data_IF_206447641492
#
_entry.id   IF_206447641492
#
_cell.length_a   1.000
_cell.length_b   1.000
_cell.length_c   1.000
_cell.angle_alpha   90.00
_cell.angle_beta   90.00
_cell.angle_gamma   90.00
#
_symmetry.space_group_name_H-M   'P 1'
#
loop_
_entity.id
_entity.type
_entity.pdbx_description
1 polymer ?
#
# COMPACT_ATOMS: atom_id res chain seq x y z
N UNK A 1 11.70 11.87 12.14
CA UNK A 1 10.97 11.44 11.43
C UNK A 1 9.88 11.61 12.31
N UNK A 2 9.20 11.61 13.68
CA UNK A 2 7.55 11.69 14.26
C UNK A 2 7.33 13.22 13.64
N UNK A 3 8.21 14.03 13.85
CA UNK A 3 7.95 15.29 13.96
C UNK A 3 7.53 15.99 12.60
N UNK A 4 8.24 15.85 11.58
CA UNK A 4 7.67 15.73 9.87
C UNK A 4 6.10 15.12 9.98
N UNK A 5 6.13 13.79 10.64
CA UNK A 5 4.61 13.46 10.48
C UNK A 5 3.48 14.48 10.82
N UNK A 6 3.66 14.11 12.06
CA UNK A 6 3.05 15.78 12.94
C UNK A 6 2.69 16.97 11.96
N UNK A 7 3.94 17.25 11.33
CA UNK A 7 3.40 18.59 10.35
C UNK A 7 2.68 18.46 9.49
N UNK A 8 2.67 17.17 9.02
CA UNK A 8 1.54 16.96 7.95
C UNK A 8 0.18 16.93 8.21
N UNK A 9 0.37 16.15 9.22
CA UNK A 9 -1.41 16.09 10.15
C UNK A 9 -1.93 17.01 11.05
N UNK A 10 -1.11 18.16 11.15
CA UNK A 10 -1.52 19.18 11.29
C UNK A 10 -1.68 20.55 10.57
N UNK A 11 -1.60 20.54 9.38
CA UNK A 11 -1.01 21.32 8.66
C UNK A 11 -2.36 22.61 8.44
N UNK A 12 -3.51 22.17 8.98
CA UNK A 12 -4.10 23.11 8.90
C UNK A 12 -6.06 22.79 8.91
N UNK A 13 -7.05 23.59 8.99
CA UNK A 13 -8.09 23.45 9.22
C UNK A 13 -9.03 22.75 7.87
N UNK A 14 -7.89 22.60 6.22
CA UNK A 14 -8.52 22.56 5.51
C UNK A 14 -8.52 21.07 4.89
N UNK A 15 -7.65 20.31 6.01
CA UNK A 15 -6.68 19.15 5.69
C UNK A 15 -7.90 18.24 5.30
N UNK A 16 -9.43 18.04 6.40
CA UNK A 16 -10.03 17.00 6.20
C UNK A 16 -11.01 17.03 4.99
N UNK A 17 -11.27 18.91 4.00
CA UNK A 17 -11.87 18.44 2.86
C UNK A 17 -10.74 18.32 1.88
N UNK A 18 -9.91 17.86 2.01
CA UNK A 18 -9.15 17.88 0.41
C UNK A 18 -8.40 15.89 0.97
N UNK A 19 -8.38 15.45 2.46
CA UNK A 19 -7.57 14.41 2.60
C UNK A 19 -8.75 13.72 3.41
N UNK A 20 -9.07 12.22 2.72
CA UNK A 20 -10.31 11.32 3.35
C UNK A 20 -9.36 10.44 3.87
N UNK A 21 -8.08 9.83 3.40
CA UNK A 21 -7.28 9.15 4.31
C UNK A 21 -5.98 9.22 4.29
N UNK A 22 -5.28 8.48 5.78
CA UNK A 22 -3.81 8.78 5.55
C UNK A 22 -3.23 7.44 5.66
N UNK A 23 -2.29 6.81 4.91
CA UNK A 23 -1.65 5.55 4.77
C UNK A 23 -0.45 5.77 5.91
N UNK A 24 0.05 5.18 6.91
CA UNK A 24 0.99 5.04 7.95
C UNK A 24 1.43 4.09 7.71
N UNK A 25 2.88 3.71 8.36
CA UNK A 25 3.66 2.66 8.20
C UNK A 25 3.31 2.50 10.08
N UNK A 26 4.03 1.33 10.50
CA UNK A 26 3.67 0.48 11.46
C UNK A 26 4.72 1.84 12.75
N UNK A 27 5.79 2.45 12.64
CA UNK A 27 6.39 3.23 13.42
C UNK A 27 5.41 4.43 13.57
N UNK A 28 5.00 5.31 12.34
CA UNK A 28 3.87 6.75 12.99
C UNK A 28 2.88 6.15 13.63
N UNK A 29 2.19 4.58 13.67
CA UNK A 29 0.80 3.94 13.48
C UNK A 29 0.77 4.61 15.06
N UNK A 30 2.00 3.74 16.09
CA UNK A 30 2.07 4.16 17.63
C UNK A 30 2.34 5.28 17.79
N UNK A 31 2.69 6.27 17.06
CA UNK A 31 3.32 7.58 17.63
C UNK A 31 2.11 8.94 18.00
N UNK A 32 2.94 9.56 19.01
CA UNK A 32 2.23 10.56 19.00
C UNK A 32 2.91 11.94 19.22
N UNK A 33 1.63 12.80 18.57
CA UNK A 33 1.68 14.17 18.73
C UNK A 33 2.39 14.60 19.90
N UNK A 34 2.80 16.33 19.77
CA UNK A 34 3.95 16.77 21.31
C UNK A 34 2.46 16.73 22.41
N UNK A 35 1.69 17.21 22.45
CA UNK A 35 0.68 17.02 23.03
C UNK A 35 0.15 15.76 23.65
N UNK A 36 0.58 14.59 23.28
CA UNK A 36 0.71 12.97 23.81
C UNK A 36 -0.43 13.06 22.69
N UNK A 37 -1.13 13.20 22.05
CA UNK A 37 -2.30 12.71 21.31
C UNK A 37 -1.70 11.58 20.27
N UNK A 38 -2.38 10.39 20.13
CA UNK A 38 -2.07 9.61 19.14
C UNK A 38 -2.57 9.88 17.64
N UNK A 39 -1.51 9.89 16.87
CA UNK A 39 -1.56 9.95 15.06
C UNK A 39 -2.92 9.28 14.80
N UNK A 40 -3.69 8.54 14.89
CA UNK A 40 -4.60 7.27 14.97
C UNK A 40 -5.60 8.50 15.16
N UNK A 41 -5.47 8.67 16.50
CA UNK A 41 -6.67 9.96 16.99
C UNK A 41 -6.54 11.60 16.62
N UNK A 42 -5.46 11.47 16.38
CA UNK A 42 -5.18 13.21 15.99
C UNK A 42 -5.94 13.06 14.25
N UNK A 43 -5.78 11.74 13.47
CA UNK A 43 -6.51 12.21 12.10
C UNK A 43 -7.95 11.57 12.27
N UNK A 44 -8.18 10.89 13.39
CA UNK A 44 -9.90 10.85 13.19
C UNK A 44 -10.91 11.51 13.98
N UNK A 45 -9.98 12.27 14.57
CA UNK A 45 -10.64 14.10 14.87
C UNK A 45 -10.92 14.74 14.02
N UNK A 46 -9.94 14.65 13.45
CA UNK A 46 -10.44 15.58 11.89
C UNK A 46 -11.08 14.68 10.56
N UNK A 47 -11.80 14.08 10.91
CA UNK A 47 -12.49 12.95 10.31
C UNK A 47 -11.44 12.35 8.88
N UNK A 48 -10.41 12.17 9.72
CA UNK A 48 -9.36 11.67 8.23
C UNK A 48 -9.25 9.95 8.75
N UNK A 49 -9.28 9.41 7.60
CA UNK A 49 -9.33 7.78 7.73
C UNK A 49 -8.04 7.43 7.88
N UNK A 50 -7.50 6.25 9.07
CA UNK A 50 -5.93 6.10 9.01
C UNK A 50 -6.44 4.64 8.23
N UNK A 51 -5.13 4.22 7.81
CA UNK A 51 -4.58 3.37 6.68
C UNK A 51 -3.33 2.72 7.21
N UNK A 52 -3.00 1.74 6.80
CA UNK A 52 -1.70 1.04 7.21
C UNK A 52 -1.26 0.11 5.93
N UNK A 53 0.28 0.79 5.77
CA UNK A 53 0.87 -0.25 5.06
C UNK A 53 1.32 -1.78 5.47
N UNK A 54 0.76 -2.77 5.02
CA UNK A 54 0.96 -4.39 5.67
C UNK A 54 2.35 -4.64 4.74
N UNK A 55 2.45 -4.62 3.44
CA UNK A 55 3.47 -5.12 2.82
C UNK A 55 4.78 -5.03 3.64
N UNK A 56 5.65 -6.16 3.35
CA UNK A 56 7.42 -6.30 3.95
C UNK A 56 8.04 -5.78 2.78
N UNK A 57 7.69 -5.18 1.90
CA UNK A 57 8.61 -4.92 0.68
C UNK A 57 8.71 -6.00 -0.09
N UNK A 58 9.36 -6.03 -1.31
CA UNK A 58 9.62 -6.64 -2.56
C UNK A 58 10.95 -7.48 -2.19
N UNK A 59 10.52 -8.84 -2.88
CA UNK A 59 11.44 -9.99 -3.32
C UNK A 59 11.67 -10.32 -4.51
N UNK A 60 13.10 -10.70 -5.07
CA UNK A 60 13.31 -11.06 -6.32
C UNK A 60 12.55 -12.46 -6.42
N UNK A 61 12.22 -12.18 -8.01
CA UNK A 61 11.77 -13.90 -8.64
C UNK A 61 12.81 -14.60 -9.22
N UNK A 62 13.24 -15.74 -8.47
CA UNK A 62 14.24 -16.38 -9.18
C UNK A 62 14.05 -16.67 -10.64
N UNK A 63 14.71 -16.48 -11.80
CA UNK A 63 14.81 -16.80 -12.76
C UNK A 63 14.13 -16.03 -13.77
N UNK A 64 13.42 -14.68 -13.60
CA UNK A 64 13.38 -14.00 -14.15
C UNK A 64 14.13 -12.65 -14.55
N UNK A 65 14.04 -11.21 -15.28
CA UNK A 65 14.72 -10.59 -15.92
C UNK A 65 14.43 -9.39 -14.41
N UNK A 66 14.80 -9.42 -13.99
CA UNK A 66 15.00 -8.64 -12.17
C UNK A 66 13.67 -8.17 -11.80
N UNK A 67 12.77 -9.13 -12.14
CA UNK A 67 11.24 -8.61 -11.64
C UNK A 67 11.00 -9.12 -10.06
N UNK A 68 10.23 -8.94 -9.16
CA UNK A 68 9.89 -8.95 -8.34
C UNK A 68 8.47 -9.61 -8.12
N UNK A 69 8.20 -10.10 -6.22
CA UNK A 69 7.06 -10.47 -5.66
C UNK A 69 6.80 -9.77 -4.79
N UNK A 70 5.88 -9.39 -3.50
CA UNK A 70 5.77 -8.84 -2.78
C UNK A 70 5.55 -9.48 -1.73
N UNK A 71 6.52 -9.61 -0.42
CA UNK A 71 6.37 -10.72 0.90
C UNK A 71 5.24 -9.68 2.00
N UNK A 72 4.68 -10.64 2.90
CA UNK A 72 4.33 -9.96 4.32
C UNK A 72 3.03 -10.67 5.28
N UNK A 73 2.45 -11.83 3.86
CA UNK A 73 1.25 -12.39 4.01
C UNK A 73 1.56 -13.25 5.36
N UNK A 74 2.37 -13.42 5.53
CA UNK A 74 2.63 -14.58 6.88
C UNK A 74 2.21 -13.44 8.14
N UNK A 75 1.89 -13.87 8.71
CA UNK A 75 1.06 -13.30 10.22
C UNK A 75 -0.07 -11.94 9.90
N UNK A 76 -0.29 -12.12 8.78
CA UNK A 76 -1.26 -10.82 8.20
C UNK A 76 -2.37 -11.02 8.84
N UNK A 77 -3.27 -12.12 8.97
CA UNK A 77 -4.21 -11.93 9.35
C UNK A 77 -4.17 -11.07 11.17
N UNK A 78 -3.46 -11.15 11.66
CA UNK A 78 -3.29 -11.42 13.40
C UNK A 78 -2.73 -9.68 13.45
N UNK A 79 -1.82 -9.24 12.24
CA UNK A 79 -1.54 -8.14 12.08
C UNK A 79 -2.94 -7.00 11.84
N UNK A 80 -3.43 -7.55 10.73
CA UNK A 80 -4.82 -6.58 10.47
C UNK A 80 -5.95 -6.70 11.57
N UNK A 81 -5.86 -7.95 12.28
CA UNK A 81 -7.32 -7.72 13.54
C UNK A 81 -6.16 -6.88 14.48
N UNK A 82 -5.28 -6.24 14.46
CA UNK A 82 -4.39 -5.91 15.67
C UNK A 82 -4.54 -4.32 14.97
N UNK A 83 -4.62 -3.94 13.79
CA UNK A 83 -4.31 -2.36 13.31
C UNK A 83 -5.93 -1.59 13.31
N UNK A 84 -7.00 -3.20 13.12
CA UNK A 84 -8.20 -2.71 13.24
C UNK A 84 -8.85 -2.49 14.49
N UNK A 85 -8.38 -3.11 15.34
CA UNK A 85 -8.22 -2.77 16.76
C UNK A 85 -7.78 -1.53 17.41
N UNK A 86 -6.87 -1.17 16.64
CA UNK A 86 -5.90 0.33 16.76
C UNK A 86 -6.46 1.11 16.51
N UNK A 87 -7.22 0.95 15.28
CA UNK A 87 -8.04 2.27 14.33
C UNK A 87 -7.84 2.37 13.30
N UNK A 88 -7.07 1.53 12.66
CA UNK A 88 -6.79 1.49 10.83
C UNK A 88 -8.60 1.09 10.50
N UNK A 89 -8.43 1.28 9.39
CA UNK A 89 -10.05 1.23 8.32
C UNK A 89 -9.38 0.44 6.83
N UNK A 90 -8.53 1.06 6.38
CA UNK A 90 -7.93 0.58 5.23
C UNK A 90 -6.25 -0.02 5.22
N UNK A 91 -6.01 -0.77 4.11
CA UNK A 91 -4.51 -1.17 4.10
C UNK A 91 -3.87 -0.93 3.06
N UNK A 92 -2.68 -0.99 3.16
CA UNK A 92 -2.33 -0.88 1.40
C UNK A 92 -1.17 -1.93 1.72
N UNK A 93 -1.04 -2.25 0.37
CA UNK A 93 0.00 -3.48 -0.33
C UNK A 93 0.63 -2.80 -1.47
N UNK A 94 1.73 -3.11 -2.12
CA UNK A 94 2.18 -2.59 -3.21
C UNK A 94 2.76 -3.90 -3.73
N UNK A 95 2.56 -3.94 -5.00
CA UNK A 95 3.42 -4.90 -5.99
C UNK A 95 3.99 -3.79 -6.98
N UNK A 96 5.39 -4.52 -7.49
CA UNK A 96 6.21 -3.50 -8.49
C UNK A 96 6.29 -4.58 -9.99
N UNK A 97 6.06 -3.76 -10.72
CA UNK A 97 6.35 -4.31 -12.24
C UNK A 97 7.14 -3.29 -13.11
N UNK A 98 8.06 -3.95 -14.24
CA UNK A 98 8.90 -3.07 -15.33
C UNK A 98 8.36 -3.05 -16.39
N UNK A 99 8.53 -2.13 -17.03
CA UNK A 99 8.28 -2.15 -18.59
C UNK A 99 9.64 -2.36 -19.44
N UNK A 100 10.05 -3.75 -19.78
CA UNK A 100 11.41 -3.46 -20.78
C UNK A 100 10.91 -4.60 -21.94
N UNK A 101 12.10 -5.23 -22.77
CA UNK A 101 12.16 -5.69 -23.96
C UNK A 101 11.14 -7.13 -23.32
N UNK A 102 11.17 -7.50 -22.68
CA UNK A 102 11.22 -9.14 -21.84
C UNK A 102 9.98 -9.11 -20.65
N UNK A 103 9.74 -7.71 -19.90
CA UNK A 103 8.76 -7.47 -18.92
C UNK A 103 7.27 -6.26 -19.17
N UNK A 104 7.00 -6.77 -18.17
CA UNK A 104 6.13 -7.64 -17.56
C UNK A 104 6.37 -9.17 -18.29
N UNK A 105 6.73 -10.21 -17.06
CA UNK A 105 6.64 -11.46 -17.83
C UNK A 105 5.63 -11.94 -17.23
N UNK A 106 4.51 -13.26 -18.32
CA UNK A 106 3.66 -13.65 -17.09
C UNK A 106 3.75 -14.36 -15.55
N UNK A 107 4.80 -14.55 -15.62
CA UNK A 107 5.17 -15.39 -14.16
C UNK A 107 5.27 -13.90 -13.37
N UNK A 108 5.54 -12.70 -13.82
CA UNK A 108 5.33 -11.55 -12.74
C UNK A 108 4.13 -10.80 -11.96
N UNK A 109 3.56 -11.56 -13.63
CA UNK A 109 1.67 -10.57 -13.77
C UNK A 109 0.76 -11.35 -12.65
N UNK A 110 0.98 -13.36 -12.66
CA UNK A 110 0.76 -14.02 -12.39
C UNK A 110 0.85 -13.98 -10.35
N UNK A 111 1.92 -13.74 -10.49
CA UNK A 111 2.30 -13.75 -8.67
C UNK A 111 2.25 -12.82 -8.08
N UNK A 112 2.29 -11.47 -8.65
CA UNK A 112 2.11 -10.29 -8.17
C UNK A 112 0.55 -9.71 -8.11
N UNK A 113 -0.41 -10.24 -9.05
CA UNK A 113 -1.99 -10.10 -9.04
C UNK A 113 -2.26 -11.62 -7.73
N UNK A 114 -1.92 -12.58 -7.62
CA UNK A 114 -2.33 -13.55 -7.10
C UNK A 114 -1.85 -13.37 -5.05
N UNK A 115 -0.81 -12.74 -5.18
CA UNK A 115 -0.08 -11.82 -3.71
C UNK A 115 -1.29 -10.66 -3.46
N UNK A 116 -1.25 -10.17 -4.07
CA UNK A 116 -2.33 -8.73 -4.13
C UNK A 116 -3.69 -9.05 -3.56
N UNK A 117 -4.66 -10.38 -4.24
CA UNK A 117 -5.74 -11.05 -3.95
C UNK A 117 -5.51 -11.99 -2.23
N UNK A 118 -4.72 -12.49 -2.43
CA UNK A 118 -4.49 -13.11 -0.81
C UNK A 118 -4.40 -12.19 -0.38
N UNK A 119 -3.02 -11.18 -0.02
CA UNK A 119 -3.76 -10.01 0.76
C UNK A 119 -5.00 -9.13 1.41
N UNK A 120 -5.67 -8.62 -0.22
CA UNK A 120 -7.42 -8.25 0.16
C UNK A 120 -8.02 -8.96 0.18
N UNK A 121 -8.32 -10.62 0.47
CA UNK A 121 -8.69 -10.82 1.40
C UNK A 121 -8.52 -11.46 2.30
N UNK A 122 -7.30 -11.90 3.19
CA UNK A 122 -6.96 -11.27 4.49
C UNK A 122 -7.39 -10.00 5.11
N UNK A 123 -7.41 -8.85 4.34
CA UNK A 123 -8.11 -7.64 5.33
C UNK A 123 -8.99 -7.42 5.10
N UNK A 124 -9.76 -8.08 4.28
CA UNK A 124 -11.59 -7.66 4.36
C UNK A 124 -11.97 -8.96 5.39
N UNK A 125 -11.34 -9.90 5.60
CA UNK A 125 -12.16 -11.04 6.42
C UNK A 125 -11.78 -10.37 8.29
N UNK A 126 -10.55 -9.38 7.97
CA UNK A 126 -10.02 -8.58 9.70
C UNK A 126 -10.52 -7.41 9.73
N UNK A 127 -11.67 -6.98 8.37
CA UNK A 127 -12.54 -5.34 8.56
C UNK A 127 -11.63 -4.22 8.30
N UNK A 128 -10.70 -4.55 7.41
CA UNK A 128 -9.59 -3.66 6.60
C UNK A 128 -9.91 -3.13 5.01
N UNK A 129 -10.39 -2.37 4.69
CA UNK A 129 -10.74 -2.48 2.59
C UNK A 129 -9.04 -2.08 2.41
N UNK A 130 -8.99 -3.23 1.83
CA UNK A 130 -7.57 -3.34 0.76
C UNK A 130 -7.53 -2.08 -0.20
N UNK A 131 -6.60 -1.29 -0.26
CA UNK A 131 -5.90 -0.79 -1.42
C UNK A 131 -5.25 -1.79 -2.31
N UNK A 132 -5.02 -2.12 -3.43
CA UNK A 132 -4.69 -2.99 -3.94
C UNK A 132 -3.69 -2.23 -5.11
N UNK A 133 -2.46 -2.18 -5.04
CA UNK A 133 -1.54 -1.35 -6.06
C UNK A 133 -0.42 -1.87 -6.80
N UNK A 134 -0.92 -2.26 -7.80
CA UNK A 134 0.23 -3.36 -8.91
C UNK A 134 0.72 -2.07 -9.53
N UNK A 135 1.77 -1.46 -9.39
CA UNK A 135 2.33 -0.23 -9.79
C UNK A 135 3.45 -0.77 -11.16
N UNK A 136 2.90 -0.13 -11.89
CA UNK A 136 3.56 -0.20 -13.42
C UNK A 136 4.70 0.86 -13.09
N UNK A 137 6.17 0.50 -13.12
CA UNK A 137 7.12 1.59 -13.21
C UNK A 137 6.90 2.90 -14.09
N UNK A 138 7.79 3.67 -14.26
CA UNK A 138 7.45 4.28 -15.64
C UNK A 138 8.60 4.45 -16.13
N UNK A 139 10.17 3.76 -15.53
CA UNK A 139 11.62 3.39 -15.68
C UNK A 139 11.18 3.05 -17.34
N UNK A 140 12.22 3.55 -17.97
CA UNK A 140 12.94 3.36 -19.55
C UNK A 140 12.18 4.28 -20.52
N UNK A 141 12.41 4.11 -21.64
CA UNK A 141 11.97 5.15 -23.25
C UNK A 141 10.87 4.61 -23.62
N UNK A 142 10.02 3.45 -23.21
CA UNK A 142 8.55 3.18 -23.85
C UNK A 142 7.57 4.41 -23.61
N UNK A 143 6.78 4.24 -24.65
CA UNK A 143 6.36 5.41 -25.18
C UNK A 143 4.63 4.96 -24.52
N UNK A 144 4.01 6.17 -24.48
CA UNK A 144 2.49 6.05 -23.82
C UNK A 144 1.50 5.00 -24.12
N UNK A 145 1.75 4.01 -25.18
CA UNK A 145 0.93 3.50 -25.76
C UNK A 145 1.21 2.00 -25.16
N UNK A 146 2.08 1.84 -25.23
CA UNK A 146 3.41 1.14 -24.30
C UNK A 146 2.67 0.62 -22.81
N UNK A 147 2.82 1.99 -22.28
CA UNK A 147 2.48 2.07 -20.90
C UNK A 147 1.02 1.67 -20.67
N UNK A 148 0.09 2.24 -21.51
CA UNK A 148 -1.25 1.92 -21.33
C UNK A 148 -1.41 0.65 -21.85
N UNK A 149 -0.59 -0.34 -22.93
CA UNK A 149 -1.06 -1.94 -22.96
C UNK A 149 -0.55 -2.44 -21.73
N UNK A 150 0.60 -2.19 -21.27
CA UNK A 150 1.13 -2.88 -20.05
C UNK A 150 0.25 -2.62 -18.59
N UNK A 151 -0.16 -1.67 -18.57
CA UNK A 151 -1.12 -0.99 -17.34
C UNK A 151 -2.50 -2.14 -17.90
N UNK A 152 -3.35 -2.00 -19.06
CA UNK A 152 -4.22 -2.92 -19.38
C UNK A 152 -4.33 -4.55 -18.82
N UNK A 153 -3.29 -5.16 -19.58
CA UNK A 153 -2.67 -5.79 -19.10
C UNK A 153 -2.81 -6.23 -17.64
N UNK A 154 -1.62 -5.69 -16.87
CA UNK A 154 -1.78 -6.21 -15.54
C UNK A 154 -2.89 -5.83 -14.69
N UNK A 155 -3.48 -4.91 -15.17
CA UNK A 155 -4.96 -4.67 -14.17
C UNK A 155 -5.78 -5.85 -14.61
N UNK A 156 -6.20 -6.24 -15.92
CA UNK A 156 -6.87 -7.96 -16.34
C UNK A 156 -6.45 -8.81 -15.26
N UNK A 157 -4.98 -9.26 -14.77
CA UNK A 157 -4.83 -10.29 -14.06
C UNK A 157 -5.25 -10.02 -12.87
N UNK A 158 -5.10 -8.64 -12.17
CA UNK A 158 -5.75 -8.36 -10.63
C UNK A 158 -6.85 -8.17 -10.62
#
# INVERSE_FOLDING_TARGET
>A
RRQYRQLLFTAGKDLPTNISGVILFHETFYQKADDGTPFVKLLQDQNVIPGIKVDKGVVPLGGSDDECTTQGLDGLAERCKQYAKDGAKFAKWRSVLKISANNPSYLAMLENANVLARYASICQQNGLVPIVEPEVLPDGDHDLETAQRVTEQVLAFT
#
